data_IF_673716083851
#
_entry.id   IF_673716083851
#
_cell.length_a   1.000
_cell.length_b   1.000
_cell.length_c   1.000
_cell.angle_alpha   90.00
_cell.angle_beta   90.00
_cell.angle_gamma   90.00
#
_symmetry.space_group_name_H-M   'P 1'
#
loop_
_entity.id
_entity.type
_entity.pdbx_description
1 polymer ?
#
# COMPACT_ATOMS: atom_id res chain seq x y z
N UNK A 1 0.92 22.08 -15.99
CA UNK A 1 1.06 20.63 -15.10
C UNK A 1 2.42 20.65 -14.45
N UNK A 2 2.71 20.58 -12.69
CA UNK A 2 3.41 21.23 -12.37
C UNK A 2 4.55 20.04 -12.10
N UNK A 3 5.16 19.42 -12.95
CA UNK A 3 5.71 18.74 -13.98
C UNK A 3 6.52 18.92 -15.35
N UNK A 4 5.68 19.66 -15.53
CA UNK A 4 6.17 19.81 -17.10
C UNK A 4 7.24 20.27 -17.25
N UNK A 5 7.93 20.69 -18.67
CA UNK A 5 9.44 20.97 -18.84
C UNK A 5 9.27 22.46 -18.45
N UNK A 6 8.17 23.18 -18.89
CA UNK A 6 8.27 24.15 -18.29
C UNK A 6 8.11 25.35 -17.05
N UNK A 7 8.17 23.84 -16.21
CA UNK A 7 8.69 24.21 -14.84
C UNK A 7 9.84 24.02 -14.37
N UNK A 8 10.98 24.00 -15.16
CA UNK A 8 12.41 23.73 -15.17
C UNK A 8 13.01 25.11 -14.71
N UNK A 9 13.77 25.07 -13.99
CA UNK A 9 14.16 26.31 -13.14
C UNK A 9 13.23 27.29 -12.32
N UNK A 10 12.17 26.67 -11.81
CA UNK A 10 10.41 27.24 -10.79
C UNK A 10 10.19 26.46 -9.70
N UNK A 11 10.22 24.70 -10.30
CA UNK A 11 9.97 23.88 -9.35
C UNK A 11 10.38 22.76 -10.00
N UNK A 12 11.15 22.35 -8.15
CA UNK A 12 11.71 20.70 -8.89
C UNK A 12 11.07 19.46 -7.90
N UNK A 13 10.44 18.84 -8.50
CA UNK A 13 9.87 17.68 -7.23
C UNK A 13 10.73 16.69 -6.94
N UNK A 14 10.52 16.70 -5.70
CA UNK A 14 11.13 15.67 -4.94
C UNK A 14 10.69 14.38 -4.72
N UNK A 15 9.84 13.79 -5.29
CA UNK A 15 8.68 12.29 -4.50
C UNK A 15 9.56 11.43 -4.00
N UNK A 16 8.97 10.65 -3.28
CA UNK A 16 8.85 9.86 -1.85
C UNK A 16 8.25 8.77 -2.40
N UNK A 17 7.11 8.87 -3.76
CA UNK A 17 6.50 7.52 -3.88
C UNK A 17 6.23 8.22 -5.69
N UNK A 18 6.51 7.44 -6.37
CA UNK A 18 5.99 7.71 -7.68
C UNK A 18 4.65 6.88 -8.00
N UNK A 19 3.74 7.83 -8.75
CA UNK A 19 2.72 8.11 -9.47
C UNK A 19 2.83 8.29 -10.77
N UNK A 20 1.63 7.61 -11.97
CA UNK A 20 1.92 8.22 -13.10
C UNK A 20 1.79 9.56 -13.85
N UNK A 21 1.35 10.04 -12.48
CA UNK A 21 1.52 12.00 -12.94
C UNK A 21 2.87 12.54 -13.04
N UNK A 22 4.15 11.38 -11.98
CA UNK A 22 5.62 12.11 -11.70
C UNK A 22 6.57 11.21 -12.60
N UNK A 23 5.73 9.77 -13.06
CA UNK A 23 7.08 8.98 -13.61
C UNK A 23 7.73 9.00 -14.28
N UNK A 24 7.22 9.98 -15.53
CA UNK A 24 8.23 10.25 -16.85
C UNK A 24 9.10 11.55 -16.27
N UNK A 25 8.72 12.24 -15.45
CA UNK A 25 9.52 13.43 -15.43
C UNK A 25 10.82 13.11 -14.55
N UNK A 26 10.42 11.78 -13.59
CA UNK A 26 11.63 11.53 -12.76
C UNK A 26 12.88 10.74 -13.33
N UNK A 27 12.14 9.77 -14.53
CA UNK A 27 12.94 9.04 -15.52
C UNK A 27 13.87 10.05 -16.60
N UNK A 28 13.42 11.21 -16.37
CA UNK A 28 14.00 12.06 -17.29
C UNK A 28 14.78 13.38 -16.64
N UNK A 29 14.85 12.81 -15.53
CA UNK A 29 15.65 13.47 -14.29
C UNK A 29 15.34 14.76 -14.26
N UNK A 30 14.12 15.23 -14.46
CA UNK A 30 13.39 16.92 -14.30
C UNK A 30 13.09 16.60 -13.05
N UNK A 31 12.41 15.72 -12.33
CA UNK A 31 12.29 15.34 -11.04
C UNK A 31 13.24 14.63 -10.27
N UNK A 32 13.09 13.87 -8.74
CA UNK A 32 13.85 13.78 -8.11
C UNK A 32 13.23 12.32 -6.92
N UNK A 33 13.82 11.54 -6.92
CA UNK A 33 12.54 10.20 -5.90
C UNK A 33 14.17 10.24 -5.06
N UNK A 34 13.06 9.94 -4.01
CA UNK A 34 13.98 9.76 -2.58
C UNK A 34 13.38 8.62 -1.72
N UNK A 35 14.03 7.83 -1.85
CA UNK A 35 13.69 6.11 -1.08
C UNK A 35 13.40 6.28 -0.20
N UNK A 36 12.84 6.25 1.03
CA UNK A 36 12.65 5.74 2.43
C UNK A 36 11.31 4.80 2.21
N UNK A 37 10.61 4.30 3.71
CA UNK A 37 10.11 3.43 4.19
C UNK A 37 8.94 4.63 4.14
N UNK A 38 7.61 3.90 4.00
CA UNK A 38 6.19 4.73 4.52
C UNK A 38 6.71 5.38 6.07
N UNK A 39 6.53 4.53 6.74
CA UNK A 39 6.97 4.71 7.95
C UNK A 39 7.99 5.26 8.88
N UNK A 40 8.91 5.39 8.12
CA UNK A 40 9.78 6.56 8.10
C UNK A 40 9.59 8.22 7.51
N UNK A 41 8.57 8.03 6.55
CA UNK A 41 8.44 9.81 5.70
C UNK A 41 8.61 11.09 6.81
N UNK A 42 6.95 10.69 7.27
CA UNK A 42 7.37 12.06 8.95
C UNK A 42 8.40 11.89 9.33
N UNK A 43 8.86 11.30 10.04
CA UNK A 43 10.79 11.00 10.49
C UNK A 43 11.59 12.07 9.98
N UNK A 44 11.50 12.11 8.40
CA UNK A 44 11.98 12.45 8.05
C UNK A 44 12.13 14.61 8.27
N UNK A 45 10.78 14.71 8.58
CA UNK A 45 10.47 16.32 8.45
C UNK A 45 10.63 16.23 10.44
N UNK A 46 10.16 15.28 11.05
CA UNK A 46 10.35 15.74 12.04
C UNK A 46 11.73 15.67 13.20
N UNK A 47 12.65 14.89 12.27
CA UNK A 47 14.09 14.73 12.76
C UNK A 47 15.04 16.29 12.16
N UNK A 48 14.26 17.27 11.34
CA UNK A 48 15.00 17.82 9.93
C UNK A 48 15.74 17.52 8.99
N UNK A 49 15.59 15.82 8.91
CA UNK A 49 16.70 15.90 7.83
C UNK A 49 16.07 16.25 6.20
N UNK A 50 14.91 16.29 6.17
CA UNK A 50 13.76 16.91 4.84
C UNK A 50 13.15 17.97 5.64
N UNK A 51 13.63 19.35 6.14
CA UNK A 51 12.98 20.42 6.51
C UNK A 51 11.99 20.76 6.04
N UNK A 52 10.62 21.43 6.12
CA UNK A 52 9.45 21.58 5.62
C UNK A 52 9.23 23.09 5.91
N UNK A 53 9.19 23.98 4.88
CA UNK A 53 9.15 25.64 5.26
C UNK A 53 7.79 25.68 5.23
N UNK A 54 7.28 25.35 3.62
CA UNK A 54 5.37 25.17 3.77
C UNK A 54 4.59 24.19 3.71
N UNK A 55 3.72 23.50 4.53
CA UNK A 55 2.76 22.11 4.24
C UNK A 55 1.54 23.62 3.94
N UNK A 56 0.89 23.12 2.27
CA UNK A 56 -0.10 22.63 1.87
C UNK A 56 -1.26 22.09 2.04
N UNK A 57 -2.28 21.68 2.99
CA UNK A 57 -3.22 21.06 3.81
C UNK A 57 -4.65 21.14 3.28
N UNK A 58 -5.46 20.07 2.76
CA UNK A 58 -6.72 20.21 2.55
C UNK A 58 -7.60 19.42 4.26
N UNK A 59 -8.03 20.43 4.55
CA UNK A 59 -9.10 19.65 6.27
C UNK A 59 -10.62 20.09 6.01
N UNK A 60 -11.42 19.60 7.03
CA UNK A 60 -12.68 19.53 7.35
C UNK A 60 -13.07 21.21 7.78
N UNK A 61 -13.87 21.76 7.91
CA UNK A 61 -13.91 22.94 9.01
C UNK A 61 -14.19 23.03 10.16
N UNK A 62 -13.82 23.64 10.82
CA UNK A 62 -13.18 23.61 12.32
C UNK A 62 -14.56 22.92 13.35
N UNK A 63 -14.63 22.54 14.22
CA UNK A 63 -15.80 22.05 15.33
C UNK A 63 -16.22 23.21 16.37
N UNK A 64 -16.51 23.39 16.69
CA UNK A 64 -17.39 24.22 18.15
C UNK A 64 -15.35 24.54 19.36
N UNK A 65 -14.65 23.42 18.95
CA UNK A 65 -13.75 23.62 19.96
C UNK A 65 -12.55 24.41 18.62
N UNK A 66 -12.78 24.88 17.42
CA UNK A 66 -11.58 25.25 16.85
C UNK A 66 -11.17 24.20 16.47
N UNK A 67 -11.33 22.59 16.08
CA UNK A 67 -10.68 21.48 15.47
C UNK A 67 -10.92 21.37 14.36
N UNK A 68 -9.91 21.03 13.22
CA UNK A 68 -10.05 20.75 11.94
C UNK A 68 -9.96 19.25 11.85
N UNK A 69 -10.86 18.44 11.17
CA UNK A 69 -9.62 17.30 10.81
C UNK A 69 -8.60 17.42 9.67
N UNK A 70 -7.93 16.22 9.66
CA UNK A 70 -7.39 16.32 7.99
C UNK A 70 -8.01 15.26 7.26
N UNK A 71 -9.41 14.67 7.47
CA UNK A 71 -10.25 13.79 6.57
C UNK A 71 -9.74 12.64 6.14
N UNK A 72 -9.51 12.87 4.11
CA UNK A 72 -8.88 11.52 3.60
C UNK A 72 -7.77 11.00 4.05
N UNK A 73 -6.75 12.24 4.08
CA UNK A 73 -5.69 11.91 4.39
C UNK A 73 -4.84 12.10 5.65
N UNK A 74 -4.48 11.27 6.70
CA UNK A 74 -4.20 11.53 7.80
C UNK A 74 -2.22 11.66 8.15
N UNK A 75 -1.85 10.18 7.60
CA UNK A 75 -0.63 9.48 7.41
C UNK A 75 0.45 10.14 6.94
N UNK A 76 0.47 10.84 6.72
CA UNK A 76 1.91 12.10 5.80
C UNK A 76 1.45 13.55 6.33
N UNK A 77 0.22 14.11 5.66
CA UNK A 77 -0.18 15.16 6.06
C UNK A 77 0.01 15.75 7.52
N UNK A 78 -0.47 14.82 8.66
CA UNK A 78 -0.35 15.53 10.11
C UNK A 78 1.31 15.79 10.07
N UNK A 79 2.05 15.21 10.20
CA UNK A 79 3.42 14.96 10.66
C UNK A 79 3.87 16.33 9.38
N UNK A 80 3.79 16.36 8.17
CA UNK A 80 4.23 17.78 7.54
C UNK A 80 4.00 19.18 8.05
N UNK A 81 2.42 18.85 8.39
CA UNK A 81 1.89 20.23 8.53
C UNK A 81 2.15 20.31 10.27
N UNK A 82 2.74 19.80 11.24
CA UNK A 82 3.35 19.98 12.39
C UNK A 82 5.08 20.19 12.67
N UNK A 83 5.40 19.90 11.27
CA UNK A 83 7.02 20.14 11.48
C UNK A 83 6.99 21.11 10.52
N UNK A 84 5.94 21.60 9.64
CA UNK A 84 6.40 23.03 8.77
C UNK A 84 6.29 24.29 9.18
N UNK A 85 7.18 25.27 9.22
CA UNK A 85 6.83 26.63 9.54
C UNK A 85 5.66 27.85 9.27
N UNK A 86 5.53 27.24 7.62
CA UNK A 86 3.72 27.43 7.26
C UNK A 86 3.09 26.94 7.32
N UNK A 87 1.59 26.75 7.55
CA UNK A 87 0.56 25.90 7.28
C UNK A 87 -0.18 26.85 6.01
N UNK A 88 -0.77 26.20 4.77
CA UNK A 88 -1.64 26.75 4.70
C UNK A 88 -2.88 25.50 3.95
N UNK A 89 -4.26 26.18 4.79
CA UNK A 89 -5.26 25.09 4.47
C UNK A 89 -6.15 25.00 3.85
N UNK A 90 -6.38 24.73 3.13
CA UNK A 90 -7.70 24.62 2.02
C UNK A 90 -8.80 24.16 3.41
N UNK A 91 -9.69 24.59 3.05
CA UNK A 91 -11.00 24.40 4.46
C UNK A 91 -12.21 24.11 4.13
N UNK A 92 -12.44 22.98 3.82
CA UNK A 92 -13.37 22.49 2.43
C UNK A 92 -14.56 21.93 3.42
N UNK A 93 -15.69 22.27 3.34
CA UNK A 93 -17.30 22.15 4.05
C UNK A 93 -17.30 20.41 3.47
N UNK A 94 -16.91 19.90 2.31
CA UNK A 94 -17.04 18.52 2.03
C UNK A 94 -16.04 17.65 2.05
N UNK A 95 -14.82 18.00 2.95
CA UNK A 95 -13.95 17.15 3.64
C UNK A 95 -14.72 16.45 5.03
N UNK A 96 -14.31 15.23 4.56
CA UNK A 96 -15.08 14.39 5.92
C UNK A 96 -14.47 14.65 6.95
N UNK A 97 -15.12 14.42 8.11
CA UNK A 97 -14.70 14.43 9.36
C UNK A 97 -14.05 13.25 10.01
N UNK A 98 -12.74 12.91 9.63
CA UNK A 98 -12.80 11.39 10.28
C UNK A 98 -12.30 11.84 11.47
N UNK A 99 -11.83 10.55 12.46
CA UNK A 99 -11.74 10.59 13.64
C UNK A 99 -10.16 10.02 14.33
N UNK A 100 -10.23 9.59 15.25
CA UNK A 100 -8.53 9.07 15.51
C UNK A 100 -7.79 10.37 16.02
N UNK A 101 -6.38 10.10 15.72
CA UNK A 101 -5.29 10.80 15.51
C UNK A 101 -5.03 12.02 14.19
N UNK A 102 -6.92 12.73 13.88
CA UNK A 102 -6.95 13.34 12.39
C UNK A 102 -6.84 14.56 12.70
N UNK A 103 -6.92 15.12 13.87
CA UNK A 103 -7.13 16.87 13.91
C UNK A 103 -5.81 17.51 13.73
N UNK A 104 -6.24 18.56 13.24
CA UNK A 104 -5.38 20.16 13.63
C UNK A 104 -6.30 21.59 14.12
N UNK A 105 -5.43 22.36 15.15
CA UNK A 105 -6.29 23.14 15.83
C UNK A 105 -6.13 24.34 14.76
N UNK A 106 -6.88 25.25 14.52
CA UNK A 106 -7.21 26.69 14.01
C UNK A 106 -6.41 26.96 14.14
N UNK A 107 -5.41 27.40 15.23
CA UNK A 107 -4.43 27.88 15.92
C UNK A 107 -2.89 27.67 15.16
N UNK A 108 -2.97 26.36 14.69
CA UNK A 108 -1.83 26.09 13.74
C UNK A 108 -1.53 26.20 12.80
N UNK A 109 -2.71 26.74 11.97
CA UNK A 109 -2.97 27.65 10.26
C UNK A 109 -2.31 28.57 10.38
N UNK A 110 -1.35 29.23 9.40
CA UNK A 110 -0.93 30.27 9.22
C UNK A 110 -1.65 31.04 8.20
N UNK A 111 -2.52 30.32 7.10
CA UNK A 111 -3.29 30.68 6.14
C UNK A 111 -4.39 29.80 6.44
N UNK A 112 -5.57 30.50 6.19
CA UNK A 112 -6.92 29.95 5.47
C UNK A 112 -7.26 30.23 4.60
N UNK A 113 -7.82 29.38 3.30
CA UNK A 113 -8.25 29.54 1.92
C UNK A 113 -10.21 28.53 2.09
N UNK A 114 -10.87 29.55 2.30
CA UNK A 114 -12.17 28.57 2.44
C UNK A 114 -12.82 27.77 0.89
N UNK A 115 -12.82 26.93 0.87
CA UNK A 115 -12.99 26.07 -0.65
C UNK A 115 -14.34 25.14 -0.05
N UNK A 116 -15.27 25.05 -1.55
CA UNK A 116 -16.11 24.24 -1.24
C UNK A 116 -16.17 23.19 -3.10
N UNK A 117 -15.36 22.68 -2.93
CA UNK A 117 -15.75 21.55 -4.23
C UNK A 117 -15.47 20.08 -3.69
N UNK A 118 -15.93 19.45 -4.66
CA UNK A 118 -16.13 17.78 -4.71
C UNK A 118 -14.87 17.26 -3.94
N UNK A 119 -14.26 16.40 -3.23
CA UNK A 119 -12.87 15.72 -3.08
C UNK A 119 -12.95 14.76 -4.20
N UNK A 120 -11.71 14.84 -4.92
CA UNK A 120 -11.63 13.38 -5.58
C UNK A 120 -11.83 12.13 -5.69
N UNK A 121 -12.30 11.90 -6.44
CA UNK A 121 -13.04 10.17 -6.34
C UNK A 121 -12.33 9.18 -6.80
N UNK A 122 -12.05 7.94 -6.31
CA UNK A 122 -10.77 7.27 -7.23
C UNK A 122 -11.80 6.29 -7.43
N UNK A 123 -12.64 5.75 -8.61
CA UNK A 123 -13.23 4.23 -8.63
C UNK A 123 -12.32 3.53 -8.78
N UNK A 124 -12.39 2.28 -7.80
CA UNK A 124 -11.49 1.57 -7.94
C UNK A 124 -11.76 0.37 -9.38
N UNK A 125 -11.39 0.27 -10.49
CA UNK A 125 -11.50 -0.15 -11.89
C UNK A 125 -10.62 -1.56 -11.73
N UNK A 126 -11.25 -2.47 -11.99
CA UNK A 126 -11.10 -4.08 -11.78
C UNK A 126 -10.06 -3.93 -13.50
N UNK A 127 -8.57 -3.62 -13.58
CA UNK A 127 -7.53 -3.39 -14.34
C UNK A 127 -6.89 -4.78 -14.27
N UNK A 128 -6.38 -5.83 -16.14
CA UNK A 128 -6.45 -6.48 -15.95
C UNK A 128 -7.25 -8.03 -16.44
N UNK A 129 -6.38 -8.75 -16.50
CA UNK A 129 -7.40 -10.34 -16.64
C UNK A 129 -8.87 -10.94 -15.55
N UNK A 130 -9.35 -10.76 -15.62
CA UNK A 130 -10.22 -10.82 -14.84
C UNK A 130 -10.33 -12.31 -14.22
N UNK A 131 -10.20 -13.83 -14.90
CA UNK A 131 -10.06 -15.05 -14.74
C UNK A 131 -8.61 -15.34 -13.79
N UNK A 132 -7.67 -14.31 -14.12
CA UNK A 132 -6.07 -14.66 -13.59
C UNK A 132 -6.10 -13.77 -11.67
N UNK A 133 -7.17 -12.58 -12.19
CA UNK A 133 -7.51 -12.07 -10.80
C UNK A 133 -8.09 -12.78 -9.33
N UNK A 134 -9.49 -13.51 -10.35
CA UNK A 134 -9.73 -13.94 -9.46
C UNK A 134 -9.23 -15.59 -8.78
N UNK A 135 -8.78 -16.51 -10.13
CA UNK A 135 -7.68 -17.32 -9.21
C UNK A 135 -6.72 -17.01 -8.20
N UNK A 136 -5.74 -15.39 -8.36
CA UNK A 136 -4.88 -14.95 -7.20
C UNK A 136 -6.03 -15.17 -5.93
N UNK A 137 -7.16 -14.12 -6.02
CA UNK A 137 -7.93 -13.64 -5.03
C UNK A 137 -8.34 -14.97 -4.29
N UNK A 138 -8.92 -15.81 -4.69
CA UNK A 138 -9.21 -16.97 -4.41
C UNK A 138 -8.50 -18.09 -3.37
N UNK A 139 -6.90 -18.10 -4.36
CA UNK A 139 -5.69 -18.76 -3.03
C UNK A 139 -4.97 -18.02 -2.21
N UNK A 140 -5.20 -16.22 -2.34
CA UNK A 140 -5.19 -15.43 -0.88
C UNK A 140 -6.32 -15.29 0.00
N UNK A 141 -7.52 -15.43 -0.52
CA UNK A 141 -8.57 -15.98 0.63
C UNK A 141 -8.21 -17.03 1.60
N UNK A 142 -7.89 -17.94 0.46
CA UNK A 142 -7.54 -19.53 1.45
C UNK A 142 -6.37 -19.21 2.42
N UNK A 143 -5.62 -18.24 2.64
CA UNK A 143 -4.85 -18.18 3.79
C UNK A 143 -5.06 -17.05 4.35
N UNK A 144 -6.13 -16.55 4.28
CA UNK A 144 -7.06 -15.58 5.92
C UNK A 144 -7.63 -16.44 6.82
N UNK A 145 -7.60 -16.82 8.30
CA UNK A 145 -7.96 -17.05 9.28
C UNK A 145 -9.30 -16.64 9.35
N UNK A 146 -10.32 -17.31 9.95
CA UNK A 146 -11.44 -16.25 10.92
C UNK A 146 -11.04 -15.35 12.19
N UNK A 147 -10.97 -13.84 12.09
CA UNK A 147 -10.28 -13.23 13.49
C UNK A 147 -9.30 -12.50 13.02
N UNK A 148 -8.69 -12.89 11.40
CA UNK A 148 -7.84 -11.95 10.84
C UNK A 148 -7.79 -10.76 10.62
N UNK A 149 -6.86 -9.71 11.02
CA UNK A 149 -6.17 -8.35 10.93
C UNK A 149 -5.86 -7.71 10.00
N UNK A 150 -6.04 -7.61 9.09
CA UNK A 150 -6.29 -7.52 7.61
C UNK A 150 -5.76 -5.58 7.12
N UNK A 151 -4.52 -5.91 6.32
CA UNK A 151 -4.06 -4.71 5.15
C UNK A 151 -4.25 -5.45 4.09
N UNK A 152 -4.55 -4.52 3.34
CA UNK A 152 -5.13 -4.93 1.48
C UNK A 152 -4.67 -3.89 1.01
N UNK A 153 -3.68 -3.58 -0.29
CA UNK A 153 -3.48 -2.26 -1.08
C UNK A 153 -4.44 -1.76 -1.51
N UNK A 154 -4.18 -1.16 -2.60
CA UNK A 154 -5.01 -0.97 -3.68
C UNK A 154 -5.16 -1.66 -4.83
N UNK A 155 -5.93 -1.75 -6.00
CA UNK A 155 -6.12 -2.01 -6.79
C UNK A 155 -6.66 -3.93 -7.10
N UNK A 156 -7.03 -4.27 -8.39
CA UNK A 156 -8.00 -5.26 -8.67
C UNK A 156 -7.86 -6.57 -7.97
N UNK A 157 -6.68 -6.91 -7.87
CA UNK A 157 -5.90 -8.01 -6.78
C UNK A 157 -6.96 -7.91 -5.05
N UNK A 158 -6.88 -6.96 -4.26
CA UNK A 158 -6.77 -6.74 -3.27
C UNK A 158 -8.50 -6.54 -3.25
N UNK A 159 -9.22 -6.10 -4.03
CA UNK A 159 -10.89 -5.77 -3.88
C UNK A 159 -11.24 -7.15 -4.32
N UNK A 160 -10.71 -7.94 -5.55
CA UNK A 160 -11.02 -9.33 -5.90
C UNK A 160 -11.18 -9.97 -4.27
N UNK A 161 -9.67 -9.82 -3.77
CA UNK A 161 -10.02 -10.68 -2.71
C UNK A 161 -11.18 -10.39 -1.58
N UNK A 162 -11.26 -9.19 -0.99
CA UNK A 162 -12.45 -8.91 -0.69
C UNK A 162 -13.59 -9.55 -0.75
N UNK A 163 -14.13 -9.92 -2.48
CA UNK A 163 -15.63 -10.31 -2.59
C UNK A 163 -15.19 -12.09 -2.08
N UNK A 164 -14.22 -12.33 -1.55
CA UNK A 164 -14.32 -14.10 -1.77
C UNK A 164 -13.92 -13.90 0.32
N UNK A 165 -14.67 -13.13 0.82
CA UNK A 165 -13.80 -13.08 2.36
C UNK A 165 -15.36 -13.19 3.19
N UNK A 166 -16.79 -13.02 2.16
CA UNK A 166 -18.43 -13.11 2.54
C UNK A 166 -18.71 -14.25 3.58
N UNK A 167 -17.93 -15.52 3.39
CA UNK A 167 -17.65 -16.44 4.87
C UNK A 167 -16.99 -16.46 5.54
N UNK A 168 -16.26 -15.49 5.90
CA UNK A 168 -15.54 -15.29 7.04
C UNK A 168 -15.74 -14.48 8.45
N UNK A 169 -15.56 -14.91 9.06
CA UNK A 169 -15.98 -13.82 10.52
C UNK A 169 -14.82 -13.06 11.17
N UNK A 170 -15.65 -11.81 11.64
CA UNK A 170 -14.96 -11.68 13.03
C UNK A 170 -13.23 -10.88 12.58
N UNK A 171 -13.26 -10.54 11.07
CA UNK A 171 -12.53 -9.96 10.44
C UNK A 171 -12.16 -8.68 10.92
N UNK A 172 -11.03 -7.91 11.10
CA UNK A 172 -10.62 -6.74 11.82
C UNK A 172 -9.73 -5.61 10.17
N UNK A 173 -9.46 -4.70 10.15
CA UNK A 173 -8.82 -3.82 9.90
C UNK A 173 -7.60 -2.94 10.57
N UNK A 174 -6.54 -3.35 9.95
CA UNK A 174 -5.09 -1.73 10.46
C UNK A 174 -4.68 -1.96 9.01
N UNK A 175 -4.79 -1.34 8.52
CA UNK A 175 -4.16 -1.10 6.99
C UNK A 175 -3.38 0.69 6.88
N UNK A 176 -2.31 0.99 5.46
CA UNK A 176 -1.80 1.79 4.93
C UNK A 176 -3.28 2.46 4.83
N UNK A 177 -4.29 2.20 3.79
CA UNK A 177 -5.04 2.31 3.40
C UNK A 177 -6.37 1.51 3.26
N UNK A 178 -7.61 2.13 2.77
CA UNK A 178 -8.93 1.21 2.32
C UNK A 178 -9.49 2.19 1.50
N UNK A 179 -10.80 1.18 0.73
CA UNK A 179 -11.15 1.83 -0.63
C UNK A 179 -12.93 0.98 -0.02
N UNK A 180 -13.77 1.36 -0.97
CA UNK A 180 -15.45 1.04 -1.02
C UNK A 180 -15.62 -0.36 -0.76
N UNK A 181 -14.93 -1.04 -0.96
CA UNK A 181 -14.80 -2.47 -0.67
C UNK A 181 -14.73 -3.28 1.00
N UNK A 182 -14.53 -2.24 1.83
CA UNK A 182 -14.40 -2.60 3.48
C UNK A 182 -15.83 -2.23 3.54
N UNK A 183 -16.76 -1.37 3.15
CA UNK A 183 -18.10 -0.94 3.34
C UNK A 183 -18.96 -2.42 3.04
N UNK A 184 -18.82 -3.48 2.29
CA UNK A 184 -19.69 -4.39 1.79
C UNK A 184 -19.51 -5.12 2.78
N UNK A 185 -18.24 -5.85 3.28
CA UNK A 185 -18.13 -6.83 4.10
C UNK A 185 -18.49 -6.15 5.91
N UNK A 186 -18.12 -5.30 5.72
CA UNK A 186 -18.79 -4.45 7.25
C UNK A 186 -20.31 -4.61 7.13
N UNK A 187 -21.20 -3.76 6.55
CA UNK A 187 -22.44 -4.17 6.33
C UNK A 187 -23.57 -5.64 6.28
N UNK A 188 -22.53 -6.66 5.93
CA UNK A 188 -22.28 -7.87 6.22
C UNK A 188 -21.95 -8.60 6.75
N UNK A 189 -21.37 -7.79 8.63
CA UNK A 189 -20.92 -8.12 9.54
C UNK A 189 -19.65 -9.28 9.45
N UNK A 190 -19.08 -9.22 8.19
CA UNK A 190 -17.90 -10.11 8.25
C UNK A 190 -16.67 -8.94 9.00
N UNK A 191 -16.57 -8.28 9.04
CA UNK A 191 -15.94 -7.05 9.29
C UNK A 191 -16.16 -5.90 10.69
N UNK A 192 -15.80 -6.96 11.95
CA UNK A 192 -16.26 -6.25 12.66
C UNK A 192 -15.26 -6.02 14.10
N UNK A 193 -14.05 -6.06 13.42
CA UNK A 193 -12.31 -5.73 13.79
C UNK A 193 -12.73 -6.09 15.80
N UNK A 194 -13.89 -6.85 16.40
CA UNK A 194 -13.49 -7.46 17.59
C UNK A 194 -12.86 -8.40 18.31
N UNK A 195 -11.99 -9.08 17.03
CA UNK A 195 -10.58 -9.88 17.57
C UNK A 195 -9.27 -9.34 17.26
N UNK A 196 -9.20 -7.82 16.87
CA UNK A 196 -7.88 -7.28 16.93
C UNK A 196 -7.31 -7.26 18.50
N UNK A 197 -6.33 -7.74 18.33
CA UNK A 197 -5.40 -7.19 19.55
C UNK A 197 -4.78 -5.80 19.93
N UNK A 198 -5.17 -4.68 18.94
CA UNK A 198 -4.58 -3.20 19.42
C UNK A 198 -6.04 -2.98 18.74
N UNK A 199 -6.14 -1.76 19.40
CA UNK A 199 -7.46 -0.98 18.83
C UNK A 199 -9.14 -1.68 18.38
N UNK A 200 -9.85 -2.74 19.30
CA UNK A 200 -11.04 -3.47 18.74
C UNK A 200 -11.98 -2.68 18.79
N UNK A 201 -12.46 -2.83 17.90
CA UNK A 201 -13.37 -2.74 17.43
C UNK A 201 -13.48 -1.08 16.60
N UNK A 202 -12.40 -1.12 16.26
CA UNK A 202 -11.86 0.43 15.59
C UNK A 202 -11.26 -0.19 13.42
N UNK A 203 -11.47 0.34 12.94
CA UNK A 203 -11.24 0.16 11.79
C UNK A 203 -9.71 0.95 11.59
N UNK A 204 -8.38 1.07 11.53
CA UNK A 204 -6.95 1.86 11.62
C UNK A 204 -6.90 1.90 10.43
N UNK A 205 -6.35 3.27 9.74
CA UNK A 205 -5.90 3.42 8.28
C UNK A 205 -4.97 5.10 8.46
N UNK A 206 -4.19 4.97 7.44
CA UNK A 206 -3.20 6.21 7.52
C UNK A 206 -4.41 7.23 6.55
N UNK A 207 -4.69 7.09 5.57
CA UNK A 207 -5.28 7.35 4.64
C UNK A 207 -6.76 6.68 4.10
N UNK A 208 -7.39 6.97 2.82
CA UNK A 208 -8.53 6.77 2.21
C UNK A 208 -8.83 7.02 0.57
N UNK A 209 -8.98 6.28 -0.08
CA UNK A 209 -9.41 6.61 -1.10
C UNK A 209 -10.51 5.49 -1.77
N UNK A 210 -11.35 6.17 -2.22
CA UNK A 210 -12.97 5.76 -3.43
C UNK A 210 -13.68 6.97 -3.83
N UNK A 211 -14.93 6.32 -3.31
CA UNK A 211 -15.67 7.01 -4.11
C UNK A 211 -16.30 7.97 -2.76
N UNK A 212 -17.29 8.81 -3.24
CA UNK A 212 -18.37 9.94 -2.63
C UNK A 212 -18.89 8.70 -1.59
N UNK A 213 -19.47 7.88 -1.76
CA UNK A 213 -19.90 6.75 -0.84
C UNK A 213 -18.90 6.67 0.51
N UNK A 214 -17.34 6.36 0.22
CA UNK A 214 -16.38 6.20 1.27
C UNK A 214 -16.16 7.23 1.89
N UNK A 215 -16.33 8.45 1.67
CA UNK A 215 -15.66 9.60 2.18
C UNK A 215 -17.46 10.02 2.95
N UNK A 216 -18.48 9.73 2.65
CA UNK A 216 -19.54 10.00 3.17
C UNK A 216 -20.27 8.97 4.72
N UNK A 217 -19.85 7.39 4.23
CA UNK A 217 -19.77 6.68 4.90
C UNK A 217 -18.35 6.88 6.25
N UNK A 218 -16.80 7.53 6.23
CA UNK A 218 -15.94 7.75 7.17
C UNK A 218 -16.85 9.14 8.04
N UNK A 219 -17.38 10.09 7.46
CA UNK A 219 -17.52 11.34 7.78
C UNK A 219 -18.14 11.25 9.58
N UNK A 220 -17.62 11.29 10.29
CA UNK A 220 -17.60 11.30 11.86
C UNK A 220 -18.01 9.97 12.81
N UNK A 221 -17.59 8.81 11.85
CA UNK A 221 -17.63 7.50 12.20
C UNK A 221 -16.77 6.90 13.14
N UNK A 222 -17.67 6.71 14.29
CA UNK A 222 -16.65 6.13 15.91
C UNK A 222 -16.02 4.74 15.18
N UNK A 223 -16.41 4.17 14.43
CA UNK A 223 -15.59 3.18 14.57
C UNK A 223 -14.23 3.53 13.58
N UNK A 224 -14.13 4.55 12.78
CA UNK A 224 -12.79 4.51 12.20
C UNK A 224 -11.74 5.76 12.81
N UNK A 225 -10.83 5.60 12.76
CA UNK A 225 -9.83 6.09 13.58
C UNK A 225 -8.39 6.25 12.32
N UNK A 226 -8.17 7.64 12.05
CA UNK A 226 -7.15 7.91 10.71
C UNK A 226 -5.98 8.22 12.05
N UNK A 227 -4.41 7.76 11.70
CA UNK A 227 -3.81 7.82 12.70
C UNK A 227 -2.49 8.05 11.58
N UNK A 228 -1.55 9.09 11.95
CA UNK A 228 -0.23 9.40 11.31
C UNK A 228 0.00 7.90 10.80
N UNK A 229 1.04 7.79 10.01
CA UNK A 229 1.55 6.56 8.91
C UNK A 229 3.14 5.76 9.96
N UNK A 230 4.26 6.55 10.75
CA UNK A 230 4.83 6.42 11.16
C UNK A 230 4.22 5.38 12.95
N UNK A 231 2.71 5.46 13.11
CA UNK A 231 2.25 5.08 13.89
C UNK A 231 1.50 3.17 12.84
N UNK A 232 0.99 3.48 11.85
CA UNK A 232 0.13 2.76 11.27
C UNK A 232 1.02 1.47 10.64
N UNK A 233 2.13 2.19 9.83
CA UNK A 233 3.23 1.32 9.27
C UNK A 233 4.31 1.21 10.15
N UNK A 234 4.09 1.43 11.40
CA UNK A 234 5.21 0.85 12.40
C UNK A 234 5.41 -0.77 12.39
N UNK A 235 6.38 -1.30 12.27
CA UNK A 235 6.22 -2.94 12.01
C UNK A 235 5.95 -3.48 13.44
N UNK A 236 6.49 -2.70 14.65
CA UNK A 236 6.03 -3.23 15.54
C UNK A 236 5.06 -2.94 16.25
N UNK A 237 3.86 -2.09 16.29
CA UNK A 237 2.98 -1.70 16.03
C UNK A 237 1.92 -2.62 15.05
N UNK A 238 2.45 -3.14 13.85
CA UNK A 238 1.70 -4.06 13.11
C UNK A 238 1.70 -5.19 13.91
N UNK A 239 2.57 -5.90 14.32
CA UNK A 239 3.08 -7.22 15.03
C UNK A 239 2.00 -7.04 16.39
N UNK A 240 1.27 -5.62 16.57
CA UNK A 240 0.75 -6.28 18.21
C UNK A 240 -0.27 -6.84 17.51
N UNK A 241 -1.00 -6.84 16.40
CA UNK A 241 -2.36 -7.65 16.01
C UNK A 241 -2.18 -9.02 15.96
N UNK A 242 -2.68 -9.94 16.92
CA UNK A 242 -2.63 -10.92 16.35
C UNK A 242 -3.22 -11.84 14.90
N UNK A 243 -2.83 -12.69 14.24
CA UNK A 243 -3.34 -12.89 12.94
C UNK A 243 -3.30 -12.14 11.80
N UNK A 244 -1.81 -11.16 11.77
CA UNK A 244 -2.50 -10.17 11.27
C UNK A 244 -1.73 -10.44 9.78
N UNK A 245 -2.98 -10.15 8.48
CA UNK A 245 -2.62 -10.54 7.50
C UNK A 245 -2.10 -9.52 6.32
N UNK A 246 -1.11 -9.20 5.75
CA UNK A 246 -0.71 -8.44 4.66
C UNK A 246 -0.72 -8.82 3.66
N UNK A 247 -1.18 -8.26 2.51
CA UNK A 247 -1.79 -8.46 0.96
C UNK A 247 -1.17 -7.34 -0.20
N UNK A 248 0.04 -7.50 -0.16
CA UNK A 248 0.80 -6.48 -1.28
C UNK A 248 1.14 -7.48 -2.83
N UNK A 249 1.15 -6.36 -3.63
CA UNK A 249 2.09 -7.05 -4.84
C UNK A 249 3.02 -6.52 -5.02
N UNK A 250 3.68 -7.28 -6.29
CA UNK A 250 5.01 -6.88 -6.53
C UNK A 250 5.17 -6.90 -8.48
N UNK A 251 6.37 -6.18 -9.32
CA UNK A 251 6.42 -6.50 -10.75
C UNK A 251 7.26 -7.44 -10.96
N UNK A 252 8.12 -7.80 -10.34
CA UNK A 252 8.84 -9.28 -10.64
C UNK A 252 9.39 -10.22 -9.20
N UNK A 253 9.62 -11.33 -8.93
CA UNK A 253 9.88 -12.09 -7.79
C UNK A 253 11.10 -12.90 -8.77
N UNK A 254 12.53 -12.82 -8.17
CA UNK A 254 13.73 -14.09 -8.14
C UNK A 254 13.33 -15.87 -7.96
N UNK A 255 14.34 -16.26 -8.34
CA UNK A 255 13.97 -18.16 -8.21
C UNK A 255 14.45 -17.66 -6.65
N UNK A 256 15.44 -17.02 -5.81
CA UNK A 256 15.69 -16.82 -4.62
C UNK A 256 14.54 -16.44 -3.18
N UNK A 257 13.75 -16.11 -4.11
CA UNK A 257 12.53 -14.87 -3.52
C UNK A 257 12.80 -13.22 -2.77
N UNK A 258 13.73 -13.01 -3.83
CA UNK A 258 14.14 -11.42 -4.12
C UNK A 258 12.55 -10.95 -4.83
N UNK A 259 12.18 -9.80 -4.04
CA UNK A 259 10.81 -9.05 -4.91
C UNK A 259 11.31 -7.56 -5.25
N UNK A 260 11.27 -7.46 -6.63
CA UNK A 260 11.25 -5.70 -7.11
C UNK A 260 9.83 -5.38 -6.80
N UNK A 261 9.10 -4.33 -6.38
CA UNK A 261 7.74 -3.99 -6.58
C UNK A 261 7.86 -2.35 -7.07
N UNK A 262 9.19 -1.78 -6.91
CA UNK A 262 8.68 -0.22 -7.03
C UNK A 262 10.15 0.16 -8.58
N UNK A 263 10.18 -0.73 -9.28
CA UNK A 263 10.79 -0.68 -10.41
C UNK A 263 11.10 -1.27 -11.53
N UNK A 264 11.79 -1.10 -13.08
CA UNK A 264 11.53 -2.00 -13.97
C UNK A 264 13.31 -2.25 -14.38
N UNK A 265 13.89 -3.05 -14.34
CA UNK A 265 15.01 -2.45 -14.16
C UNK A 265 15.91 -1.22 -13.53
N UNK A 266 16.49 0.07 -14.30
CA UNK A 266 16.42 0.98 -13.81
C UNK A 266 15.40 1.74 -13.80
N UNK A 267 14.51 2.09 -14.36
CA UNK A 267 13.36 2.38 -14.40
C UNK A 267 12.63 2.66 -13.38
N UNK A 268 12.32 3.80 -12.62
CA UNK A 268 12.18 4.05 -11.43
C UNK A 268 10.07 3.96 -11.91
N UNK A 269 9.09 3.25 -11.25
CA UNK A 269 8.08 3.19 -11.20
C UNK A 269 6.94 3.48 -10.33
N UNK A 270 7.28 3.00 -9.17
CA UNK A 270 6.87 3.56 -7.97
C UNK A 270 7.59 3.88 -6.60
N UNK A 271 7.45 3.53 -5.83
CA UNK A 271 7.82 3.58 -4.53
C UNK A 271 8.14 2.45 -3.36
N UNK A 272 9.06 2.06 -2.12
CA UNK A 272 8.72 1.01 -1.50
C UNK A 272 7.17 1.26 -0.73
N UNK A 273 6.34 2.27 -0.37
CA UNK A 273 5.37 2.84 0.35
C UNK A 273 5.78 1.50 1.57
N UNK A 274 5.08 1.33 2.18
CA UNK A 274 3.83 0.27 3.08
C UNK A 274 4.78 -1.36 3.30
N UNK A 275 4.82 -1.63 1.89
CA UNK A 275 5.11 -3.17 1.86
C UNK A 275 5.55 -3.78 2.51
N UNK A 276 7.46 -3.31 2.80
CA UNK A 276 8.01 -4.15 3.49
C UNK A 276 7.75 -4.25 5.09
N UNK A 277 7.26 -2.63 5.44
CA UNK A 277 6.23 -2.77 6.78
C UNK A 277 5.41 -3.40 7.62
N UNK A 278 4.34 -3.82 6.34
CA UNK A 278 3.50 -4.82 6.71
C UNK A 278 4.02 -6.37 6.53
N UNK A 279 4.63 -6.37 5.41
CA UNK A 279 5.19 -7.63 5.37
C UNK A 279 6.47 -8.13 6.63
N UNK A 280 7.10 -7.09 7.39
CA UNK A 280 8.25 -7.25 8.57
C UNK A 280 7.12 -7.36 9.64
N UNK A 281 6.11 -7.12 10.24
CA UNK A 281 5.08 -6.76 11.06
C UNK A 281 3.91 -7.54 11.42
N UNK A 282 3.25 -8.22 9.55
CA UNK A 282 3.05 -9.47 9.64
C UNK A 282 3.92 -10.72 9.96
N UNK A 283 5.00 -10.63 9.47
CA UNK A 283 5.80 -12.00 9.64
C UNK A 283 5.96 -11.98 11.36
N UNK A 284 5.61 -11.06 11.87
CA UNK A 284 5.85 -11.00 13.66
C UNK A 284 4.74 -11.25 14.73
N UNK A 285 4.03 -10.88 13.83
CA UNK A 285 2.28 -10.88 14.30
C UNK A 285 2.65 -12.47 14.90
N UNK A 286 1.47 -12.58 15.84
CA UNK A 286 1.45 -14.38 16.79
C UNK A 286 -0.11 -14.42 15.32
N UNK A 287 1.11 -15.49 14.45
CA UNK A 287 -0.04 -16.38 13.46
C UNK A 287 -0.49 -15.35 11.90
N UNK A 288 0.58 -14.26 11.78
CA UNK A 288 0.49 -13.67 10.99
C UNK A 288 0.85 -14.29 9.75
N UNK A 289 0.37 -13.44 8.48
CA UNK A 289 0.76 -14.17 6.97
C UNK A 289 0.69 -13.02 6.33
N UNK A 290 2.08 -12.59 6.13
CA UNK A 290 2.60 -11.98 4.79
C UNK A 290 2.58 -12.52 3.21
N UNK A 291 1.39 -12.09 2.54
CA UNK A 291 1.56 -12.07 0.89
C UNK A 291 2.18 -11.48 0.16
N UNK A 292 2.70 -11.64 -1.13
CA UNK A 292 3.29 -10.82 -2.44
C UNK A 292 2.22 -11.83 -3.22
N UNK A 293 1.38 -11.27 -4.04
CA UNK A 293 0.04 -11.74 -4.83
C UNK A 293 0.74 -10.75 -6.22
N UNK A 294 0.81 -11.64 -7.05
CA UNK A 294 0.96 -11.22 -8.46
C UNK A 294 0.53 -12.05 -9.45
N UNK A 295 0.21 -11.43 -10.74
CA UNK A 295 0.40 -12.56 -12.24
C UNK A 295 1.13 -13.13 -12.03
N UNK A 296 1.26 -14.50 -13.03
CA UNK A 296 2.89 -14.87 -13.29
C UNK A 296 3.04 -14.56 -14.66
N UNK A 297 2.11 -13.37 -15.27
CA UNK A 297 2.93 -12.85 -16.78
C UNK A 297 2.60 -11.47 -16.61
N UNK A 298 3.23 -10.65 -17.36
CA UNK A 298 2.86 -9.29 -18.22
C UNK A 298 2.64 -9.39 -19.44
N UNK A 299 1.52 -8.54 -19.92
CA UNK A 299 1.33 -8.45 -21.64
C UNK A 299 2.17 -7.22 -21.68
N UNK A 300 2.86 -6.83 -22.83
CA UNK A 300 3.29 -5.73 -23.33
C UNK A 300 2.61 -5.68 -24.51
N UNK A 301 2.75 -4.41 -24.83
CA UNK A 301 2.20 -3.60 -25.60
C UNK A 301 1.88 -4.16 -26.86
N UNK A 302 3.11 -4.81 -27.49
CA UNK A 302 2.80 -5.69 -28.78
C UNK A 302 2.79 -7.08 -28.47
N UNK A 303 1.74 -7.63 -27.58
CA UNK A 303 1.12 -8.88 -27.19
C UNK A 303 2.27 -9.72 -26.41
N UNK A 304 3.51 -9.71 -26.33
CA UNK A 304 4.60 -10.25 -25.90
C UNK A 304 4.22 -10.67 -24.15
N UNK A 305 4.21 -11.41 -23.85
CA UNK A 305 4.22 -12.18 -22.57
C UNK A 305 5.59 -12.35 -21.95
N UNK A 306 5.74 -11.63 -20.89
CA UNK A 306 7.02 -11.46 -20.16
C UNK A 306 6.36 -12.46 -18.86
N UNK A 307 7.37 -13.25 -18.14
CA UNK A 307 7.32 -13.76 -16.84
C UNK A 307 7.27 -12.72 -15.88
N UNK A 308 6.80 -12.83 -14.65
CA UNK A 308 7.31 -11.99 -13.67
C UNK A 308 7.88 -12.53 -12.81
N UNK A 309 7.88 -14.46 -12.39
CA UNK A 309 9.00 -15.12 -12.00
C UNK A 309 9.88 -15.33 -12.69
N UNK A 310 11.00 -14.79 -12.14
CA UNK A 310 12.58 -14.67 -13.11
C UNK A 310 13.43 -15.34 -12.45
N UNK A 311 14.41 -16.02 -13.45
CA UNK A 311 15.72 -16.35 -12.36
C UNK A 311 16.80 -15.24 -11.67
N UNK A 312 16.51 -14.41 -12.00
CA UNK A 312 16.99 -12.86 -11.56
C UNK A 312 16.24 -11.92 -11.82
N UNK A 313 16.68 -10.66 -11.34
CA UNK A 313 15.42 -9.87 -10.97
C UNK A 313 16.31 -8.87 -12.20
N UNK A 314 15.63 -8.23 -12.75
CA UNK A 314 16.41 -7.06 -14.04
C UNK A 314 17.72 -6.76 -13.59
N UNK A 315 18.56 -6.31 -14.24
CA UNK A 315 19.72 -5.47 -14.01
C UNK A 315 19.24 -4.21 -13.67
N UNK A 316 19.58 -3.41 -12.04
CA UNK A 316 19.37 -1.87 -11.74
C UNK A 316 17.94 -2.10 -10.95
N UNK A 317 17.09 -3.22 -10.90
CA UNK A 317 15.99 -3.27 -10.18
C UNK A 317 16.11 -3.19 -8.91
N UNK A 318 15.14 -2.10 -8.47
CA UNK A 318 14.90 -2.16 -6.74
C UNK A 318 14.71 -3.45 -5.83
N UNK A 319 15.10 -4.05 -4.89
CA UNK A 319 14.67 -5.10 -4.11
C UNK A 319 13.80 -4.65 -2.92
N UNK A 320 12.40 -4.11 -3.25
CA UNK A 320 11.39 -3.72 -2.16
C UNK A 320 11.55 -5.13 -0.63
N UNK A 321 11.66 -5.99 -1.13
CA UNK A 321 11.51 -7.07 0.18
C UNK A 321 12.72 -8.25 -0.05
N UNK A 322 13.33 -8.19 0.27
CA UNK A 322 14.55 -9.09 0.07
C UNK A 322 13.80 -10.35 0.45
N UNK A 323 14.89 -11.03 0.00
CA UNK A 323 14.58 -13.07 0.34
C UNK A 323 14.49 -12.94 1.69
N UNK A 324 15.03 -12.73 2.91
CA UNK A 324 14.86 -12.79 4.34
C UNK A 324 13.39 -12.77 4.66
N UNK A 325 12.68 -11.90 4.04
CA UNK A 325 11.18 -11.24 4.96
C UNK A 325 10.14 -12.24 3.91
N UNK A 326 10.50 -12.52 2.57
CA UNK A 326 9.56 -12.87 2.22
C UNK A 326 9.24 -14.19 2.78
N UNK A 327 7.57 -15.15 2.63
CA UNK A 327 6.88 -15.75 2.94
C UNK A 327 6.49 -16.38 1.98
N UNK A 328 4.57 -15.80 1.53
CA UNK A 328 4.00 -16.32 0.57
C UNK A 328 3.77 -15.85 -0.51
N UNK A 329 4.26 -15.99 -2.09
CA UNK A 329 3.88 -15.74 -2.59
C UNK A 329 2.67 -16.45 -3.92
N UNK A 330 1.59 -15.76 -4.01
CA UNK A 330 0.94 -15.99 -4.60
C UNK A 330 1.00 -15.78 -6.19
N UNK A 331 0.56 -16.80 -7.10
CA UNK A 331 0.25 -16.36 -8.45
C UNK A 331 -1.29 -17.18 -8.65
N UNK A 332 -1.95 -16.38 -10.33
CA UNK A 332 -2.95 -18.04 -10.67
C UNK A 332 -2.97 -19.29 -10.90
N UNK A 333 -1.63 -19.96 -11.04
CA UNK A 333 -1.30 -20.65 -10.65
C UNK A 333 -1.17 -21.89 -9.26
N UNK A 334 -1.16 -20.71 -8.05
CA UNK A 334 -1.18 -21.40 -6.79
C UNK A 334 -0.01 -20.27 -5.74
N UNK A 335 0.13 -21.46 -4.85
CA UNK A 335 0.75 -20.92 -3.67
C UNK A 335 2.02 -21.14 -3.62
N UNK A 336 3.28 -20.43 -3.27
CA UNK A 336 4.94 -20.62 -2.97
C UNK A 336 4.95 -20.05 -1.69
N UNK A 337 4.70 -21.00 -0.57
CA UNK A 337 5.52 -20.67 0.74
C UNK A 337 7.02 -20.51 0.63
N UNK A 338 7.63 -19.56 0.41
CA UNK A 338 9.31 -19.56 0.86
C UNK A 338 10.12 -19.55 2.47
N UNK A 339 9.19 -19.70 3.28
CA UNK A 339 9.68 -19.65 4.80
C UNK A 339 10.71 -20.85 5.11
N UNK A 340 11.23 -20.94 5.70
CA UNK A 340 12.94 -22.00 6.12
C UNK A 340 13.15 -22.36 5.44
N UNK A 341 12.84 -22.55 3.22
CA UNK A 341 13.05 -23.21 2.10
C UNK A 341 14.45 -22.81 1.90
N UNK A 342 15.52 -23.68 1.51
CA UNK A 342 16.54 -23.62 1.01
C UNK A 342 16.74 -22.90 -0.50
N UNK A 343 17.21 -22.25 -0.84
CA UNK A 343 17.18 -22.03 -2.76
C UNK A 343 16.76 -22.79 -3.64
N UNK A 344 17.59 -23.91 -3.45
CA UNK A 344 16.45 -25.08 -4.09
C UNK A 344 15.05 -25.42 -3.80
N UNK A 345 14.86 -25.49 -2.92
CA UNK A 345 13.39 -25.64 -2.52
C UNK A 345 12.66 -24.43 -2.67
N UNK A 346 12.91 -22.96 -2.90
CA UNK A 346 12.52 -21.85 -3.17
C UNK A 346 12.57 -22.14 -4.36
N UNK A 347 13.17 -22.36 -5.39
CA UNK A 347 13.67 -22.02 -6.87
C UNK A 347 12.20 -23.10 -7.87
N UNK A 348 12.37 -24.61 -6.65
CA UNK A 348 11.10 -25.32 -7.40
C UNK A 348 9.63 -24.69 -7.01
N UNK A 349 9.74 -24.02 -5.47
CA UNK A 349 8.53 -23.48 -5.65
C UNK A 349 7.65 -22.84 -6.26
N UNK A 350 8.95 -21.30 -6.81
CA UNK A 350 8.38 -20.45 -7.58
C UNK A 350 8.12 -21.14 -9.25
N UNK A 351 9.15 -21.96 -9.50
CA UNK A 351 8.66 -22.65 -11.13
C UNK A 351 7.51 -23.27 -10.62
N UNK A 352 7.13 -23.96 -9.81
CA UNK A 352 5.44 -24.68 -9.76
C UNK A 352 4.54 -23.61 -9.71
N UNK A 353 4.31 -22.48 -9.71
CA UNK A 353 3.42 -21.12 -9.27
C UNK A 353 3.86 -20.39 -10.74
N UNK A 354 4.71 -20.34 -11.53
CA UNK A 354 5.00 -19.79 -12.50
C UNK A 354 3.62 -20.34 -13.85
N UNK A 355 4.23 -19.14 -14.86
CA UNK A 355 3.27 -19.52 -15.83
C UNK A 355 3.57 -20.90 -16.85
N UNK A 356 2.96 -22.06 -16.88
CA UNK A 356 3.45 -23.28 -18.07
C UNK A 356 4.29 -23.24 -18.75
N UNK A 357 4.37 -21.98 -19.89
CA UNK A 357 5.01 -21.77 -20.73
C UNK A 357 6.36 -21.14 -20.37
N UNK A 358 6.43 -20.94 -19.25
CA UNK A 358 8.10 -20.53 -18.81
C UNK A 358 9.12 -21.40 -17.82
N UNK A 359 8.01 -22.56 -17.47
CA UNK A 359 8.49 -23.10 -16.19
C UNK A 359 9.60 -24.05 -16.64
N UNK A 360 10.28 -24.45 -17.87
CA UNK A 360 11.16 -24.89 -18.88
C UNK A 360 12.30 -24.28 -18.77
N UNK A 361 12.35 -23.48 -19.04
CA UNK A 361 13.36 -21.82 -19.24
C UNK A 361 14.01 -21.29 -17.89
N UNK A 362 12.92 -21.64 -16.94
CA UNK A 362 13.33 -21.24 -15.42
C UNK A 362 13.77 -22.38 -15.15
N UNK A 363 13.89 -23.44 -15.36
CA UNK A 363 14.40 -24.72 -14.72
C UNK A 363 15.44 -24.82 -15.31
N UNK A 364 15.77 -24.43 -16.71
CA UNK A 364 17.18 -24.53 -17.14
C UNK A 364 17.87 -23.35 -16.66
N UNK A 365 17.77 -22.03 -17.06
CA UNK A 365 18.35 -20.94 -16.17
C UNK A 365 18.74 -21.73 -14.66
N UNK A 366 17.80 -22.05 -13.30
CA UNK A 366 17.99 -22.44 -12.25
C UNK A 366 19.00 -23.56 -12.34
N UNK A 367 19.50 -24.32 -13.02
CA UNK A 367 20.28 -25.53 -12.87
C UNK A 367 21.69 -24.65 -13.15
N UNK A 368 21.47 -23.60 -14.38
CA UNK A 368 22.55 -22.63 -14.77
C UNK A 368 23.38 -21.85 -13.94
N UNK A 369 22.18 -21.51 -12.68
CA UNK A 369 22.71 -20.97 -12.03
C UNK A 369 23.33 -21.54 -10.13
N UNK A 370 22.95 -22.80 -10.72
CA UNK A 370 23.08 -23.88 -9.41
C UNK A 370 22.26 -23.88 -8.43
N UNK A 371 21.23 -23.57 -8.49
CA UNK A 371 19.97 -23.41 -7.72
C UNK A 371 19.48 -24.75 -7.30
N UNK A 372 19.45 -25.43 -8.42
CA UNK A 372 18.65 -26.95 -8.73
C UNK A 372 19.94 -28.00 -8.67
#
# INVERSE_FOLDING_TARGET
>A
DYVSPQMEGHLRVNSMFISANIRKAVNEGRADFTPVLLSEFPLLFKRGVLPLDVAIIHVSTPDEHGFCSLGVEVGLTKSAAESAKVVIAEVNEQMPRTLGDAFIHVSRLTHIVPVNYPIPEHKMTAEGDMDVIQKIAGHVAGLIPDGATMQLGIGSIPDAVLKFLFDKKDLGIHTELFSDGVIDLFNAGVITNGRKSLHPGKIVAGFILGTKKLYEWVNDNPMIEMHPTEYVNDPFVIAQNDRMVAVNSAIEVDLTGQICADSIGPKLYSGVGGQLDFVYGSSRSKGGVPIIALPSVATMRDGTEVSKITAMLKQGAGVVTSRNHVRYVVTEWGIADLYGKTIRQRSQALINVAHPQFREELTRQAKELHYM
#
